data_IF_375649903600
#
_entry.id   IF_375649903600
#
_cell.length_a   1.000
_cell.length_b   1.000
_cell.length_c   1.000
_cell.angle_alpha   90.00
_cell.angle_beta   90.00
_cell.angle_gamma   90.00
#
_symmetry.space_group_name_H-M   'P 1'
#
loop_
_entity.id
_entity.type
_entity.pdbx_description
1 polymer ?
#
# COMPACT_ATOMS: atom_id res chain seq x y z
N UNK A 1 -7.98 -2.24 15.72
CA UNK A 1 -7.27 -1.20 16.27
C UNK A 1 -7.17 -0.71 14.55
N UNK A 2 -7.93 0.53 14.69
CA UNK A 2 -7.81 1.18 13.33
C UNK A 2 -6.62 2.12 13.19
N UNK A 3 -5.89 1.73 11.82
CA UNK A 3 -4.28 2.36 11.33
C UNK A 3 -4.74 3.79 11.30
N UNK A 4 -4.61 5.56 11.29
CA UNK A 4 -4.58 6.43 10.87
C UNK A 4 -3.64 6.84 10.28
N UNK A 5 -3.62 7.44 8.75
CA UNK A 5 -2.31 8.20 8.06
C UNK A 5 -2.54 9.79 8.59
N UNK A 6 -2.03 10.40 9.39
CA UNK A 6 -2.24 11.88 9.13
C UNK A 6 -1.40 12.26 8.17
N UNK A 7 -2.23 13.20 7.22
CA UNK A 7 -1.26 14.08 6.37
C UNK A 7 -1.39 15.53 6.85
N UNK A 8 -0.68 16.25 7.37
CA UNK A 8 -0.48 17.44 8.27
C UNK A 8 1.14 18.05 8.36
N UNK A 9 1.03 19.06 7.69
CA UNK A 9 2.17 20.30 7.48
C UNK A 9 2.45 21.31 8.20
N UNK A 10 2.09 21.49 9.02
CA UNK A 10 1.63 22.05 10.37
C UNK A 10 1.98 21.19 12.10
N UNK A 11 3.50 21.45 12.04
CA UNK A 11 3.95 20.76 13.44
C UNK A 11 2.70 20.16 15.08
N UNK A 12 2.28 21.78 14.99
CA UNK A 12 1.25 21.74 15.92
C UNK A 12 0.25 21.25 16.07
N UNK A 13 -0.65 21.33 14.60
CA UNK A 13 -2.17 20.71 14.55
C UNK A 13 -1.59 19.20 14.36
N UNK A 14 -0.65 18.85 13.96
CA UNK A 14 -0.15 17.45 13.46
C UNK A 14 -0.17 16.45 15.03
N UNK A 15 0.44 17.13 15.87
CA UNK A 15 0.84 16.67 17.65
C UNK A 15 -0.47 17.17 18.24
N UNK A 16 -1.36 17.54 17.94
CA UNK A 16 -2.86 17.81 18.50
C UNK A 16 -3.43 16.58 18.12
N UNK A 17 -3.56 16.06 17.22
CA UNK A 17 -4.23 15.56 16.51
C UNK A 17 -3.80 14.07 17.06
N UNK A 18 -2.12 13.86 16.58
CA UNK A 18 -1.69 12.83 16.99
C UNK A 18 -2.30 12.34 18.30
N UNK A 19 -1.30 13.41 19.16
CA UNK A 19 -2.52 13.05 20.88
C UNK A 19 -3.50 12.49 20.80
N UNK A 20 -4.73 12.80 20.19
CA UNK A 20 -6.27 12.80 20.34
C UNK A 20 -6.98 11.57 20.17
N UNK A 21 -5.88 11.07 18.46
CA UNK A 21 -5.73 9.54 18.03
C UNK A 21 -4.97 8.38 19.11
N UNK A 22 -3.67 8.59 19.24
CA UNK A 22 -3.23 7.94 20.11
C UNK A 22 -3.71 7.08 21.98
N UNK A 23 -4.68 8.77 22.40
CA UNK A 23 -5.60 8.61 23.59
C UNK A 23 -6.60 7.36 23.53
N UNK A 24 -6.92 7.70 22.01
CA UNK A 24 -8.17 6.96 21.75
C UNK A 24 -7.87 5.64 20.81
N UNK A 25 -6.54 4.96 21.30
CA UNK A 25 -6.15 3.83 21.05
C UNK A 25 -5.91 3.50 19.03
N UNK A 26 -5.62 3.98 18.40
CA UNK A 26 -5.37 4.02 16.87
C UNK A 26 -4.17 4.40 17.03
N UNK A 27 -3.29 3.79 15.87
CA UNK A 27 -1.95 3.85 15.16
C UNK A 27 -1.94 4.65 14.52
N UNK A 28 -1.45 5.36 14.94
CA UNK A 28 -0.91 6.76 13.97
C UNK A 28 0.93 7.00 13.32
N UNK A 29 0.57 6.87 11.78
CA UNK A 29 1.96 7.39 11.20
C UNK A 29 1.46 8.77 10.95
N UNK A 30 2.57 9.87 10.83
CA UNK A 30 1.81 11.20 10.36
C UNK A 30 3.26 11.51 9.16
N UNK A 31 2.72 12.47 8.38
CA UNK A 31 3.77 12.95 7.63
C UNK A 31 3.45 14.28 7.13
N UNK A 32 4.70 15.44 6.96
CA UNK A 32 3.96 16.62 6.97
C UNK A 32 3.61 16.93 5.16
N UNK A 33 3.44 15.75 4.65
CA UNK A 33 3.11 15.75 3.04
C UNK A 33 2.54 14.32 2.35
N UNK A 34 1.67 14.31 1.47
CA UNK A 34 1.82 12.97 0.41
C UNK A 34 3.38 12.71 0.46
N UNK A 35 4.14 13.25 -0.49
CA UNK A 35 5.40 12.63 -1.26
C UNK A 35 6.08 12.28 0.37
N UNK A 36 5.96 12.51 1.51
CA UNK A 36 6.87 12.14 2.69
C UNK A 36 6.15 10.97 3.20
N UNK A 37 4.87 10.88 2.76
CA UNK A 37 3.86 10.06 3.14
C UNK A 37 4.20 8.40 2.48
N UNK A 38 4.12 9.26 1.38
CA UNK A 38 4.74 7.48 0.43
C UNK A 38 6.29 6.52 0.86
N UNK A 39 7.19 8.08 1.23
CA UNK A 39 8.10 7.36 1.60
C UNK A 39 8.38 6.89 3.03
N UNK A 40 7.42 6.99 3.68
CA UNK A 40 7.28 6.69 5.40
C UNK A 40 6.77 5.12 5.11
N UNK A 41 6.15 4.21 4.31
CA UNK A 41 5.65 3.27 4.04
C UNK A 41 6.61 2.20 3.57
N UNK A 42 7.86 2.85 3.47
CA UNK A 42 8.86 2.73 2.98
C UNK A 42 8.66 1.07 1.36
N UNK A 43 7.98 1.85 0.83
CA UNK A 43 7.77 0.85 -0.47
C UNK A 43 8.67 0.89 -1.43
N UNK A 44 9.44 -0.58 -1.89
CA UNK A 44 10.03 -0.04 -3.40
C UNK A 44 9.63 0.42 -4.55
N UNK A 45 10.43 0.69 -5.15
CA UNK A 45 9.29 1.27 -6.52
C UNK A 45 8.80 0.49 -6.91
N UNK A 46 9.08 -0.86 -7.24
CA UNK A 46 7.71 -2.26 -7.52
C UNK A 46 6.82 -2.93 -6.63
N UNK A 47 6.67 -2.45 -5.90
CA UNK A 47 5.55 -2.03 -4.06
C UNK A 47 4.78 -1.09 -4.79
N UNK A 48 5.33 -0.09 -4.28
CA UNK A 48 4.41 1.37 -4.81
C UNK A 48 3.58 1.30 -5.99
N UNK A 49 5.04 0.64 -7.42
CA UNK A 49 3.57 0.71 -8.59
C UNK A 49 2.52 -0.49 -8.66
N UNK A 50 3.12 -1.75 -8.12
CA UNK A 50 1.88 -2.72 -7.84
C UNK A 50 0.56 -2.41 -6.70
N UNK A 51 1.00 -1.69 -5.99
CA UNK A 51 0.35 -0.79 -5.30
C UNK A 51 -0.87 0.33 -6.18
N UNK A 52 -0.17 0.71 -6.96
CA UNK A 52 -0.51 1.90 -7.66
C UNK A 52 -1.60 1.24 -8.75
N UNK A 53 -1.19 0.31 -9.26
CA UNK A 53 -1.90 -0.47 -10.23
C UNK A 53 -3.57 -1.32 -9.44
N UNK A 54 -3.35 -1.46 -8.42
CA UNK A 54 -4.59 -2.16 -7.25
C UNK A 54 -5.12 -0.71 -7.32
N UNK A 55 -4.94 0.19 -6.33
CA UNK A 55 -5.08 1.18 -6.30
C UNK A 55 -6.17 2.17 -7.42
N UNK A 56 -5.49 2.27 -8.68
CA UNK A 56 -6.05 2.52 -9.78
C UNK A 56 -6.97 1.62 -10.46
N UNK A 57 -7.16 0.38 -10.07
CA UNK A 57 -8.56 -0.58 -10.18
C UNK A 57 -9.23 -0.97 -8.68
N UNK A 58 -9.45 -0.58 -7.90
CA UNK A 58 -9.87 -0.87 -7.06
C UNK A 58 -11.21 -1.20 -7.18
N UNK A 59 -11.53 -2.84 -6.45
CA UNK A 59 -12.81 -3.37 -6.36
C UNK A 59 -12.87 -3.87 -7.87
N UNK A 60 -11.82 -4.14 -8.77
CA UNK A 60 -11.75 -5.43 -9.80
C UNK A 60 -10.46 -5.50 -9.39
N UNK A 61 -10.50 -7.41 -9.86
CA UNK A 61 -9.62 -8.21 -9.90
C UNK A 61 -8.83 -8.06 -11.29
N UNK A 62 -7.58 -7.71 -10.68
CA UNK A 62 -6.65 -7.67 -12.10
C UNK A 62 -5.73 -9.53 -11.81
N UNK A 63 -6.00 -9.86 -12.89
CA UNK A 63 -5.14 -11.26 -13.27
C UNK A 63 -3.45 -11.05 -13.02
N UNK A 64 -3.29 -12.13 -12.69
CA UNK A 64 -2.15 -12.07 -12.58
C UNK A 64 -0.71 -11.92 -14.11
N UNK A 65 -1.57 -12.08 -14.65
CA UNK A 65 -0.83 -11.82 -16.30
C UNK A 65 -0.62 -10.31 -15.94
N UNK A 66 -1.68 -9.58 -16.48
CA UNK A 66 -1.86 -8.14 -16.07
C UNK A 66 -1.11 -7.09 -15.62
N UNK A 67 -0.96 -7.89 -13.91
CA UNK A 67 0.55 -7.43 -13.17
C UNK A 67 1.72 -7.61 -13.49
N UNK A 68 1.79 -8.82 -13.94
CA UNK A 68 3.13 -9.27 -14.51
C UNK A 68 3.54 -8.18 -15.36
N UNK A 69 2.93 -7.89 -16.65
CA UNK A 69 3.11 -7.11 -17.60
C UNK A 69 3.37 -5.60 -17.41
N UNK A 70 2.35 -5.11 -16.39
CA UNK A 70 2.33 -3.66 -16.01
C UNK A 70 3.77 -3.69 -15.21
N UNK A 71 4.30 -4.67 -14.74
CA UNK A 71 5.54 -4.41 -13.47
C UNK A 71 6.72 -4.80 -14.17
N UNK A 72 6.91 -5.53 -15.28
CA UNK A 72 7.99 -5.27 -16.28
C UNK A 72 8.13 -4.24 -17.08
N UNK A 73 7.20 -3.74 -17.31
CA UNK A 73 7.22 -2.31 -18.12
C UNK A 73 7.91 -1.38 -17.63
N UNK A 74 8.13 -1.46 -15.80
CA UNK A 74 8.27 -0.35 -15.26
C UNK A 74 9.76 -0.72 -14.71
N UNK A 75 10.22 -1.65 -14.34
CA UNK A 75 11.65 -1.89 -13.61
C UNK A 75 12.54 -2.95 -14.41
N UNK A 76 12.21 -3.30 -15.63
CA UNK A 76 13.04 -4.01 -17.03
C UNK A 76 13.74 -5.55 -16.23
N UNK A 77 13.21 -5.61 -14.94
CA UNK A 77 13.57 -7.03 -14.25
C UNK A 77 13.17 -8.32 -14.52
N UNK A 78 13.16 -8.95 -14.67
CA UNK A 78 11.92 -10.30 -15.02
C UNK A 78 11.52 -10.94 -13.91
N UNK A 79 10.27 -9.81 -13.66
CA UNK A 79 9.33 -10.36 -12.41
C UNK A 79 8.59 -11.80 -12.95
N UNK A 80 8.84 -12.58 -12.21
CA UNK A 80 8.63 -14.01 -12.73
C UNK A 80 6.93 -14.00 -11.40
N UNK A 81 5.83 -15.04 -11.99
CA UNK A 81 5.17 -15.41 -11.13
C UNK A 81 5.69 -15.76 -9.36
N UNK A 82 6.44 -16.12 -8.83
CA UNK A 82 6.79 -16.01 -7.60
C UNK A 82 7.28 -14.68 -6.91
N UNK A 83 8.05 -14.20 -8.02
CA UNK A 83 8.03 -12.55 -7.81
C UNK A 83 6.91 -11.82 -7.12
N UNK A 84 5.99 -11.59 -8.03
CA UNK A 84 4.36 -11.57 -7.71
C UNK A 84 3.86 -12.10 -6.21
N UNK A 85 4.09 -12.84 -6.16
CA UNK A 85 4.02 -13.40 -4.95
C UNK A 85 4.16 -12.99 -3.86
N UNK A 86 5.45 -12.96 -3.78
CA UNK A 86 6.29 -12.49 -2.59
C UNK A 86 6.22 -10.82 -2.34
N UNK A 87 6.30 -10.09 -3.77
CA UNK A 87 5.69 -8.92 -3.34
C UNK A 87 4.59 -8.46 -3.14
N UNK A 88 3.75 -9.10 -3.34
CA UNK A 88 2.32 -9.01 -2.57
C UNK A 88 2.23 -9.32 -1.14
N UNK A 89 2.91 -10.38 -0.55
CA UNK A 89 3.29 -10.31 0.62
C UNK A 89 3.79 -9.60 1.18
N UNK A 90 4.81 -8.92 0.78
CA UNK A 90 5.75 -7.70 1.35
C UNK A 90 4.89 -6.31 1.15
N UNK A 91 4.07 -6.32 0.23
CA UNK A 91 3.17 -4.85 0.62
C UNK A 91 1.83 -5.13 1.44
N UNK A 92 1.24 -6.10 1.64
CA UNK A 92 0.38 -6.39 2.63
C UNK A 92 0.83 -6.36 4.15
N UNK A 93 2.32 -6.74 4.56
CA UNK A 93 2.61 -6.72 6.02
C UNK A 93 2.88 -5.01 5.80
N UNK A 94 3.36 -4.31 4.81
CA UNK A 94 3.73 -3.09 4.88
C UNK A 94 2.59 -1.82 4.95
N UNK A 95 1.59 -2.26 4.64
CA UNK A 95 -0.23 -1.71 4.70
C UNK A 95 -0.28 -2.00 5.94
N UNK A 96 -0.28 -2.34 6.73
CA UNK A 96 -0.54 -2.55 8.23
C UNK A 96 -1.99 -3.04 8.38
N UNK A 97 -2.79 -3.52 7.45
CA UNK A 97 -4.28 -4.41 7.40
C UNK A 97 -3.77 -5.51 6.20
N UNK A 98 -3.74 -6.74 6.37
CA UNK A 98 -3.39 -7.83 5.29
C UNK A 98 -4.92 -7.52 4.83
N UNK A 99 -6.04 -7.11 4.88
CA UNK A 99 -7.28 -7.49 4.71
C UNK A 99 -7.79 -6.90 3.20
N UNK A 100 -6.90 -5.72 2.91
CA UNK A 100 -7.05 -4.92 2.19
C UNK A 100 -7.09 -5.40 0.40
N UNK A 101 -5.62 -6.20 0.50
CA UNK A 101 -5.27 -6.73 -0.91
C UNK A 101 -5.94 -8.04 -0.26
N UNK A 102 -6.97 -8.38 -1.34
CA UNK A 102 -7.77 -9.93 -1.64
C UNK A 102 -6.90 -10.74 -2.68
N UNK A 103 -6.59 -12.63 -2.03
CA UNK A 103 -6.35 -13.05 -2.92
C UNK A 103 -7.89 -13.59 -4.18
N UNK A 104 -7.77 -13.51 -5.32
CA UNK A 104 -8.65 -13.90 -6.30
C UNK A 104 -8.27 -15.63 -6.76
N UNK A 105 -8.44 -16.36 -5.69
CA UNK A 105 -7.99 -17.77 -6.25
C UNK A 105 -8.26 -17.98 -7.44
N UNK A 106 -7.02 -18.54 -8.14
CA UNK A 106 -6.38 -18.89 -9.80
C UNK A 106 -7.19 -17.85 -10.78
N UNK A 107 -7.61 -16.29 -10.41
CA UNK A 107 -7.32 -15.25 -11.48
C UNK A 107 -6.17 -14.33 -10.54
N UNK A 108 -5.88 -13.17 -9.77
CA UNK A 108 -5.28 -12.57 -9.37
C UNK A 108 -5.35 -11.70 -7.96
N UNK A 109 -5.54 -10.53 -8.02
CA UNK A 109 -5.45 -9.81 -6.90
C UNK A 109 -6.12 -8.86 -7.12
N UNK A 110 -7.14 -8.23 -5.82
CA UNK A 110 -8.16 -7.65 -5.80
C UNK A 110 -7.82 -6.55 -4.48
N UNK A 111 -7.82 -5.06 -4.70
CA UNK A 111 -8.20 -4.07 -3.78
C UNK A 111 -9.12 -3.77 -3.00
N UNK A 112 -9.97 -4.28 -2.34
CA UNK A 112 -10.91 -4.06 -1.85
C UNK A 112 -11.09 -2.83 -0.76
N UNK A 113 -12.11 -2.15 -0.03
CA UNK A 113 -12.57 -1.23 0.89
C UNK A 113 -12.39 -1.29 2.14
#
# INVERSE_FOLDING_TARGET
MLNIFLIEDDETIALGIKTFLLRNSYKVIHAENLKKGKELIELTIGEYNLFRQLLENKNRTLTRGVLLQKLWDIDGEFVNDNTLSVAIKRLRQKLTNNTIIKTVRGIGYRLDD
#
